data_IF_103784868710
#
_entry.id   IF_103784868710
#
_cell.length_a   1.000
_cell.length_b   1.000
_cell.length_c   1.000
_cell.angle_alpha   90.00
_cell.angle_beta   90.00
_cell.angle_gamma   90.00
#
_symmetry.space_group_name_H-M   'P 1'
#
loop_
_entity.id
_entity.type
_entity.pdbx_description
1 polymer ?
#
# COMPACT_ATOMS: atom_id res chain seq x y z
N UNK A 1 -15.33 -16.08 -2.90
CA UNK A 1 -14.99 -16.88 -1.61
C UNK A 1 -13.65 -16.01 -1.21
N UNK A 2 -13.38 -15.65 0.07
CA UNK A 2 -11.89 -15.08 0.74
C UNK A 2 -11.28 -16.57 1.34
N UNK A 3 -10.25 -16.57 0.22
CA UNK A 3 -9.55 -18.02 0.70
C UNK A 3 -8.35 -16.54 1.21
N UNK A 4 -8.67 -16.66 3.12
CA UNK A 4 -7.58 -16.50 3.33
C UNK A 4 -6.89 -17.47 3.35
N UNK A 5 -5.24 -16.56 3.02
CA UNK A 5 -4.35 -17.34 2.66
C UNK A 5 -3.66 -17.80 3.88
N UNK A 6 -4.23 -19.18 3.72
CA UNK A 6 -3.62 -20.12 5.30
C UNK A 6 -2.12 -20.71 4.51
N UNK A 7 -1.00 -21.22 5.13
CA UNK A 7 0.51 -21.37 4.73
C UNK A 7 -0.28 -22.97 4.11
N UNK A 8 0.75 -23.77 3.12
CA UNK A 8 0.25 -24.71 2.67
C UNK A 8 1.08 -25.73 3.72
N UNK A 9 2.20 -24.95 4.39
CA UNK A 9 2.11 -26.48 5.13
C UNK A 9 3.28 -25.07 6.97
N UNK A 10 3.47 -25.94 7.61
CA UNK A 10 4.24 -25.18 8.76
C UNK A 10 5.39 -24.63 8.46
N UNK A 11 6.34 -24.77 7.79
CA UNK A 11 7.69 -24.42 7.14
C UNK A 11 7.63 -23.18 6.49
N UNK A 12 6.27 -22.99 5.72
CA UNK A 12 5.75 -21.56 5.01
C UNK A 12 5.31 -20.79 6.03
N UNK A 13 4.50 -21.13 7.17
CA UNK A 13 3.86 -20.47 8.32
C UNK A 13 5.36 -19.67 9.08
N UNK A 14 6.10 -20.82 9.36
CA UNK A 14 7.24 -20.11 9.92
C UNK A 14 7.78 -19.06 9.45
N UNK A 15 8.27 -19.47 7.80
CA UNK A 15 8.90 -18.34 7.24
C UNK A 15 8.39 -17.31 7.38
N UNK A 16 6.81 -17.21 7.51
CA UNK A 16 5.94 -15.95 7.10
C UNK A 16 6.07 -15.13 8.44
N UNK A 17 6.38 -15.85 9.56
CA UNK A 17 6.05 -15.42 10.48
C UNK A 17 7.29 -14.60 11.48
N UNK A 18 8.13 -15.61 11.17
CA UNK A 18 9.84 -15.05 11.22
C UNK A 18 10.65 -14.13 10.28
N UNK A 19 10.65 -14.37 9.55
CA UNK A 19 11.29 -13.66 8.41
C UNK A 19 10.69 -12.87 7.82
N UNK A 20 9.21 -12.73 7.82
CA UNK A 20 8.68 -11.60 7.28
C UNK A 20 8.11 -11.75 5.64
N UNK A 21 7.19 -12.42 5.66
CA UNK A 21 6.95 -12.50 4.05
C UNK A 21 6.33 -11.06 3.27
N UNK A 22 7.42 -10.57 2.55
CA UNK A 22 7.02 -9.50 1.37
C UNK A 22 5.53 -9.56 0.60
N UNK A 23 5.40 -10.83 0.53
CA UNK A 23 4.54 -10.71 -0.04
C UNK A 23 2.94 -10.64 0.99
N UNK A 24 2.98 -10.70 1.84
CA UNK A 24 2.11 -10.56 2.96
C UNK A 24 2.15 -9.16 3.58
N UNK A 25 1.92 -7.82 2.64
CA UNK A 25 2.03 -6.78 2.95
C UNK A 25 0.57 -6.46 3.48
N UNK A 26 -0.06 -6.67 4.73
CA UNK A 26 -0.83 -6.59 5.41
C UNK A 26 -2.05 -5.05 4.31
N UNK A 27 -3.29 -4.87 4.22
CA UNK A 27 -3.70 -3.19 3.76
C UNK A 27 -3.25 -2.44 5.13
N UNK A 28 -3.06 -3.61 5.90
CA UNK A 28 -2.87 -2.21 7.59
C UNK A 28 -1.54 -2.36 7.53
N UNK A 29 -0.18 -2.13 6.56
CA UNK A 29 1.08 -1.43 6.56
C UNK A 29 0.86 -0.15 6.75
N UNK A 30 0.09 0.29 5.89
CA UNK A 30 -0.22 1.69 6.08
C UNK A 30 -0.81 2.45 7.18
N UNK A 31 -1.22 1.61 8.08
CA UNK A 31 -1.57 2.18 9.20
C UNK A 31 -0.63 1.59 10.38
N UNK A 32 0.26 0.84 10.33
CA UNK A 32 1.12 0.63 10.94
C UNK A 32 2.66 1.79 11.04
N UNK A 33 2.97 2.46 9.91
CA UNK A 33 3.30 3.67 9.81
C UNK A 33 4.05 4.47 11.03
N UNK A 34 5.07 5.37 10.71
CA UNK A 34 4.73 6.96 12.14
C UNK A 34 4.30 7.51 11.54
N UNK A 35 3.83 8.19 12.56
CA UNK A 35 2.36 9.63 12.39
C UNK A 35 3.11 10.20 10.73
N UNK A 36 4.66 10.96 11.01
CA UNK A 36 5.16 11.87 10.12
C UNK A 36 5.03 11.08 8.60
N UNK A 37 5.33 9.84 8.27
CA UNK A 37 5.29 8.88 7.09
C UNK A 37 3.91 9.15 6.80
N UNK A 38 2.79 8.60 7.59
CA UNK A 38 1.66 8.80 6.87
C UNK A 38 0.82 9.93 6.34
N UNK A 39 1.32 11.27 7.23
CA UNK A 39 0.96 12.34 6.38
C UNK A 39 1.81 12.72 5.01
N UNK A 40 2.87 12.41 4.97
CA UNK A 40 3.69 12.62 3.43
C UNK A 40 3.22 11.90 2.56
N UNK A 41 2.69 10.22 2.84
CA UNK A 41 1.95 9.60 2.06
C UNK A 41 0.45 10.38 1.52
N UNK A 42 -0.08 10.94 2.46
CA UNK A 42 -1.51 11.40 2.79
C UNK A 42 -0.79 13.04 1.58
N UNK A 43 -0.09 13.96 1.70
CA UNK A 43 0.10 14.61 1.10
C UNK A 43 0.71 14.10 -0.43
N UNK A 44 1.43 13.25 -0.66
CA UNK A 44 1.96 12.77 -2.21
C UNK A 44 0.78 12.16 -2.90
N UNK A 45 -0.20 11.70 -2.36
CA UNK A 45 -1.35 11.41 -2.69
C UNK A 45 -2.18 11.82 -3.18
N UNK A 46 -2.27 13.20 -2.55
CA UNK A 46 -3.06 14.41 -2.60
C UNK A 46 -2.01 15.10 -4.00
N UNK A 47 -0.98 15.61 -4.08
CA UNK A 47 -0.13 16.24 -4.51
C UNK A 47 -0.27 15.21 -6.05
N UNK A 48 0.06 14.05 -6.15
CA UNK A 48 0.02 13.40 -7.34
C UNK A 48 -1.57 13.48 -8.54
N UNK A 49 -2.71 13.72 -7.10
CA UNK A 49 -4.52 13.67 -7.90
C UNK A 49 -4.35 14.94 -8.49
N UNK A 50 -4.31 16.09 -7.70
CA UNK A 50 -4.24 16.97 -8.29
C UNK A 50 -3.37 17.59 -9.44
N UNK A 51 -2.24 17.08 -9.36
CA UNK A 51 -1.38 17.10 -10.47
C UNK A 51 -2.20 16.90 -11.85
N UNK A 52 -2.66 15.66 -11.95
CA UNK A 52 -2.91 14.12 -12.88
C UNK A 52 -4.28 15.33 -13.25
N UNK A 53 -5.09 15.93 -12.33
CA UNK A 53 -6.49 16.73 -12.58
C UNK A 53 -5.63 18.12 -13.71
N UNK A 54 -4.93 18.31 -12.53
CA UNK A 54 -4.66 19.34 -13.77
C UNK A 54 -4.01 19.29 -14.97
N UNK A 55 -3.10 18.11 -15.23
CA UNK A 55 -2.86 17.60 -16.47
C UNK A 55 -4.02 17.71 -17.68
N UNK A 56 -5.06 16.75 -16.81
CA UNK A 56 -6.65 16.78 -17.88
C UNK A 56 -6.63 18.00 -18.23
N UNK A 57 -6.80 18.76 -17.30
CA UNK A 57 -7.45 20.04 -18.05
C UNK A 57 -6.47 20.70 -18.74
N UNK A 58 -5.28 21.38 -18.74
CA UNK A 58 -4.85 21.45 -19.64
C UNK A 58 -4.78 21.01 -20.67
N UNK A 59 -4.29 19.55 -20.57
CA UNK A 59 -4.97 19.24 -22.56
C UNK A 59 -6.13 19.23 -22.72
N UNK A 60 -7.44 19.50 -22.23
CA UNK A 60 -8.71 19.48 -22.58
C UNK A 60 -8.57 20.98 -22.90
N UNK A 61 -7.85 22.15 -22.74
CA UNK A 61 -8.31 23.57 -22.67
C UNK A 61 -6.97 23.60 -23.92
N UNK A 62 -6.46 23.33 -24.25
CA UNK A 62 -5.21 23.13 -25.32
C UNK A 62 -5.86 23.39 -26.69
#
# INVERSE_FOLDING_TARGET
MKEENKPFNDVIDHFNKIEGNAANVSKNAVKKLPKPLKYFGYFMAGFLSISILLMIILNLLQ
#
